data_IF_181858756436
#
_entry.id   IF_181858756436
#
_cell.length_a   1.000
_cell.length_b   1.000
_cell.length_c   1.000
_cell.angle_alpha   90.00
_cell.angle_beta   90.00
_cell.angle_gamma   90.00
#
_symmetry.space_group_name_H-M   'P 1'
#
loop_
_entity.id
_entity.type
_entity.pdbx_description
1 polymer ?
#
# COMPACT_ATOMS: atom_id res chain seq x y z
N UNK A 1 42.07 -66.02 -9.57
CA UNK A 1 40.37 -66.16 -9.80
C UNK A 1 40.17 -64.33 -10.02
N UNK A 2 40.43 -63.36 -10.99
CA UNK A 2 40.19 -62.42 -11.31
C UNK A 2 38.82 -61.90 -11.45
N UNK A 3 37.83 -61.09 -10.54
CA UNK A 3 36.60 -60.31 -10.73
C UNK A 3 36.86 -59.14 -11.39
N UNK A 4 36.00 -58.82 -13.21
CA UNK A 4 36.48 -57.91 -13.57
C UNK A 4 35.70 -56.86 -12.96
N UNK A 5 35.94 -56.07 -13.27
CA UNK A 5 34.76 -54.31 -12.55
C UNK A 5 34.39 -53.93 -13.89
N UNK A 6 33.22 -54.01 -14.32
CA UNK A 6 32.47 -53.57 -15.03
C UNK A 6 32.00 -51.98 -14.90
N UNK A 7 32.90 -50.88 -15.54
CA UNK A 7 32.20 -49.77 -15.45
C UNK A 7 31.04 -49.23 -16.11
N UNK A 8 29.98 -49.18 -15.66
CA UNK A 8 28.93 -48.39 -15.91
C UNK A 8 28.44 -46.89 -16.00
N UNK A 9 28.69 -46.41 -17.09
CA UNK A 9 28.81 -45.33 -18.08
C UNK A 9 27.34 -44.40 -17.88
N UNK A 10 27.01 -43.77 -16.60
CA UNK A 10 25.99 -42.85 -16.50
C UNK A 10 25.99 -41.89 -17.31
N UNK A 11 25.36 -42.11 -18.06
CA UNK A 11 25.19 -40.91 -19.04
C UNK A 11 23.96 -40.00 -18.16
N UNK A 12 24.65 -38.93 -17.98
CA UNK A 12 24.27 -37.51 -18.02
C UNK A 12 23.15 -36.68 -18.65
N UNK A 13 21.73 -37.38 -18.06
CA UNK A 13 20.62 -36.68 -18.45
C UNK A 13 20.37 -35.27 -18.58
N UNK A 14 20.60 -34.29 -19.30
CA UNK A 14 20.52 -32.89 -19.50
C UNK A 14 19.36 -32.55 -19.57
N UNK A 15 18.53 -32.53 -17.73
CA UNK A 15 17.30 -31.72 -17.76
C UNK A 15 17.09 -30.50 -18.40
N UNK A 16 16.97 -30.44 -19.80
CA UNK A 16 16.22 -29.15 -20.06
C UNK A 16 14.95 -28.86 -19.44
N UNK A 17 15.09 -28.44 -18.24
CA UNK A 17 13.81 -27.12 -17.50
C UNK A 17 13.61 -26.60 -18.91
N UNK A 18 12.39 -26.83 -19.73
CA UNK A 18 11.52 -26.50 -20.40
C UNK A 18 10.44 -25.29 -19.58
N UNK A 19 11.09 -24.30 -19.26
CA UNK A 19 10.18 -23.36 -18.11
C UNK A 19 9.37 -22.89 -19.20
N UNK A 20 7.88 -23.69 -19.04
CA UNK A 20 6.46 -23.41 -19.52
C UNK A 20 6.24 -21.80 -18.92
N UNK A 21 7.02 -20.98 -19.63
CA UNK A 21 6.55 -19.68 -19.17
C UNK A 21 5.15 -19.40 -19.49
N UNK A 22 3.87 -19.89 -19.03
CA UNK A 22 2.60 -19.28 -19.74
C UNK A 22 2.39 -18.14 -19.68
N UNK A 23 1.62 -18.26 -20.97
CA UNK A 23 1.51 -16.53 -21.84
C UNK A 23 1.05 -15.92 -21.05
N UNK A 24 1.53 -14.59 -20.88
CA UNK A 24 0.80 -13.75 -20.13
C UNK A 24 -0.74 -13.32 -20.09
N UNK A 25 -1.52 -13.58 -19.34
CA UNK A 25 -3.06 -13.53 -19.78
C UNK A 25 -3.18 -11.45 -19.44
N UNK A 26 -3.81 -10.93 -20.01
CA UNK A 26 -4.73 -9.29 -19.53
C UNK A 26 -4.88 -9.54 -18.07
N UNK A 27 -5.60 -10.91 -17.08
CA UNK A 27 -5.70 -11.06 -16.02
C UNK A 27 -4.28 -10.59 -14.96
N UNK A 28 -3.53 -11.24 -15.64
CA UNK A 28 -2.04 -11.09 -14.72
C UNK A 28 -1.72 -9.39 -14.54
N UNK A 29 -2.18 -8.81 -15.68
CA UNK A 29 -1.85 -7.27 -15.63
C UNK A 29 -2.98 -6.50 -14.83
N UNK A 30 -3.98 -6.81 -14.27
CA UNK A 30 -5.47 -6.37 -13.76
C UNK A 30 -4.80 -6.83 -12.57
N UNK A 31 -4.62 -7.80 -12.31
CA UNK A 31 -3.63 -8.04 -11.22
C UNK A 31 -2.66 -7.59 -10.21
N UNK A 32 -1.27 -7.37 -11.16
CA UNK A 32 -0.66 -6.11 -10.86
C UNK A 32 -0.99 -4.66 -10.63
N UNK A 33 -2.30 -4.30 -10.63
CA UNK A 33 -2.43 -2.77 -10.30
C UNK A 33 -3.34 -3.11 -9.25
N UNK A 34 -3.09 -4.46 -8.83
CA UNK A 34 -4.07 -4.46 -7.42
C UNK A 34 -5.32 -3.83 -6.94
N UNK A 35 -6.08 -3.80 -7.88
CA UNK A 35 -7.63 -2.96 -7.84
C UNK A 35 -8.30 -2.68 -6.60
N UNK A 36 -8.69 -3.80 -5.87
CA UNK A 36 -9.07 -3.56 -4.31
C UNK A 36 -8.27 -2.59 -3.60
N UNK A 37 -6.82 -2.68 -3.87
CA UNK A 37 -6.18 -1.39 -3.14
C UNK A 37 -6.39 -0.42 -3.42
N UNK A 38 -6.46 0.09 -5.45
CA UNK A 38 -6.38 1.22 -6.07
C UNK A 38 -8.08 1.45 -5.66
N UNK A 39 -8.79 0.80 -5.16
CA UNK A 39 -10.72 1.24 -5.32
C UNK A 39 -10.59 1.93 -3.99
N UNK A 40 -9.77 1.06 -2.86
CA UNK A 40 -10.15 2.01 -1.55
C UNK A 40 -9.50 3.25 -1.69
N UNK A 41 -8.25 3.63 -2.31
CA UNK A 41 -7.32 4.98 -2.37
C UNK A 41 -8.02 5.87 -3.33
N UNK A 42 -9.46 5.68 -4.18
CA UNK A 42 -10.11 6.07 -4.99
C UNK A 42 -11.50 6.81 -3.93
N UNK A 43 -11.80 5.96 -3.07
CA UNK A 43 -13.23 5.79 -2.36
C UNK A 43 -12.49 7.11 -1.28
N UNK A 44 -11.24 6.90 -0.90
CA UNK A 44 -10.68 8.32 0.27
C UNK A 44 -10.77 9.71 -0.61
N UNK A 45 -9.95 9.16 -2.01
CA UNK A 45 -10.22 10.49 -2.67
C UNK A 45 -11.53 10.88 -3.10
N UNK A 46 -12.45 10.09 -3.46
CA UNK A 46 -14.07 10.41 -3.25
C UNK A 46 -14.13 11.68 -2.00
N UNK A 47 -14.20 10.78 -1.10
CA UNK A 47 -14.30 11.67 0.28
C UNK A 47 -13.56 13.10 0.45
N UNK A 48 -12.42 13.09 0.13
CA UNK A 48 -11.61 14.85 -0.32
C UNK A 48 -12.42 15.42 -1.29
N UNK A 49 -12.59 14.48 -2.25
CA UNK A 49 -13.62 15.44 -3.22
C UNK A 49 -14.63 16.29 -3.07
N UNK A 50 -15.52 15.43 -2.34
CA UNK A 50 -17.18 15.42 -1.62
C UNK A 50 -16.58 17.02 -0.38
N UNK A 51 -16.10 16.65 0.68
CA UNK A 51 -15.57 17.57 1.36
C UNK A 51 -14.80 19.30 1.31
N UNK A 52 -14.73 18.61 -0.12
CA UNK A 52 -13.90 20.24 -0.61
C UNK A 52 -14.93 21.02 -1.56
N UNK A 53 -16.04 20.16 -1.79
CA UNK A 53 -17.24 21.08 -2.69
C UNK A 53 -18.46 21.50 -1.66
N UNK A 54 -18.65 22.78 -1.97
CA UNK A 54 -20.02 23.06 -1.31
C UNK A 54 -21.18 22.58 -1.59
N UNK A 55 -21.07 21.77 -2.81
CA UNK A 55 -22.22 21.33 -3.01
C UNK A 55 -21.94 19.89 -4.26
N UNK A 56 -22.89 19.48 -5.33
CA UNK A 56 -21.82 18.01 -6.08
C UNK A 56 -20.52 18.51 -6.69
N UNK A 57 -19.61 17.59 -6.85
CA UNK A 57 -18.28 17.94 -7.51
C UNK A 57 -18.32 18.07 -8.43
N UNK A 58 -17.99 18.83 -9.56
CA UNK A 58 -17.67 19.07 -10.96
C UNK A 58 -17.36 16.97 -11.59
N UNK A 59 -18.77 16.97 -12.59
CA UNK A 59 -18.27 15.66 -13.27
C UNK A 59 -16.61 15.66 -14.18
N UNK A 60 -15.92 16.69 -14.60
CA UNK A 60 -14.74 16.38 -15.02
C UNK A 60 -13.90 16.35 -13.81
N UNK A 61 -13.93 16.99 -12.71
CA UNK A 61 -13.05 17.11 -11.67
C UNK A 61 -12.92 15.22 -10.96
N UNK A 62 -14.45 15.02 -11.01
CA UNK A 62 -14.62 13.79 -10.19
C UNK A 62 -14.33 12.36 -11.60
N UNK A 63 -14.30 12.66 -13.01
CA UNK A 63 -14.43 11.37 -13.65
C UNK A 63 -12.72 11.47 -13.77
N UNK A 64 -12.26 12.54 -14.44
CA UNK A 64 -10.97 12.44 -14.65
C UNK A 64 -9.95 12.45 -13.43
N UNK A 65 -10.27 12.97 -12.32
CA UNK A 65 -9.10 12.78 -11.12
C UNK A 65 -9.19 11.78 -10.87
N UNK A 66 -10.65 10.55 -10.70
CA UNK A 66 -10.24 9.23 -10.25
C UNK A 66 -9.64 7.80 -11.39
N UNK A 67 -9.60 8.53 -12.48
CA UNK A 67 -8.63 8.29 -13.28
C UNK A 67 -7.61 8.19 -13.88
N UNK A 68 -6.96 9.62 -13.19
CA UNK A 68 -6.04 9.92 -13.41
C UNK A 68 -5.14 9.20 -12.31
N UNK A 69 -5.64 9.68 -10.86
CA UNK A 69 -4.85 9.04 -9.68
C UNK A 69 -4.91 8.28 -9.79
N UNK A 70 -6.47 6.98 -10.00
CA UNK A 70 -6.24 5.53 -10.06
C UNK A 70 -5.13 4.85 -11.05
N UNK A 71 -4.99 5.41 -12.39
CA UNK A 71 -3.61 5.05 -12.97
C UNK A 71 -2.54 5.02 -12.63
N UNK A 72 -2.03 6.41 -12.13
CA UNK A 72 -0.74 6.81 -11.25
C UNK A 72 -0.51 5.14 -10.02
N UNK A 73 -1.93 5.50 -9.17
CA UNK A 73 -1.71 4.38 -7.86
C UNK A 73 -1.87 3.11 -8.40
N UNK A 74 -2.18 2.74 -9.93
CA UNK A 74 -2.11 1.12 -10.36
C UNK A 74 -0.98 1.16 -11.12
N UNK A 75 -0.03 2.16 -11.81
CA UNK A 75 1.29 2.39 -11.68
C UNK A 75 2.03 2.15 -10.97
N UNK A 76 2.32 2.70 -9.49
CA UNK A 76 2.76 2.29 -8.37
C UNK A 76 2.94 1.22 -7.84
N UNK A 77 1.52 0.37 -8.30
CA UNK A 77 1.25 -0.68 -7.20
C UNK A 77 2.27 -1.93 -8.46
N UNK A 78 2.10 -1.56 -9.70
CA UNK A 78 3.48 -2.40 -10.73
C UNK A 78 4.37 -2.47 -10.51
N UNK A 79 4.98 -1.33 -10.57
CA UNK A 79 6.33 -0.99 -10.00
C UNK A 79 6.72 -1.76 -8.65
N UNK A 80 6.18 -1.78 -7.55
CA UNK A 80 5.87 -2.83 -6.36
C UNK A 80 6.25 -4.27 -7.11
N UNK A 81 5.32 -4.63 -7.69
CA UNK A 81 6.00 -5.84 -8.10
C UNK A 81 6.70 -6.31 -8.95
N UNK A 82 7.60 -5.23 -9.92
CA UNK A 82 8.72 -5.03 -9.94
C UNK A 82 10.07 -5.27 -9.18
N UNK A 83 9.63 -4.31 -8.69
CA UNK A 83 11.01 -4.33 -7.22
C UNK A 83 10.93 -5.20 -6.36
N UNK A 84 9.87 -5.91 -5.98
CA UNK A 84 9.52 -6.72 -5.03
C UNK A 84 9.42 -7.97 -5.17
N UNK A 85 9.72 -8.39 -6.53
CA UNK A 85 9.46 -10.08 -7.25
C UNK A 85 10.65 -10.74 -6.45
N UNK A 86 11.68 -10.54 -6.28
CA UNK A 86 12.48 -11.75 -5.41
C UNK A 86 12.17 -11.80 -4.11
N UNK A 87 11.80 -10.56 -3.24
CA UNK A 87 11.43 -10.82 -2.17
C UNK A 87 9.76 -11.51 -2.28
N UNK A 88 9.12 -11.65 -3.35
CA UNK A 88 7.51 -12.14 -3.00
C UNK A 88 7.64 -13.52 -3.40
N UNK A 89 8.40 -14.20 -4.01
CA UNK A 89 9.04 -15.38 -4.46
C UNK A 89 9.58 -15.92 -3.14
N UNK A 90 9.67 -15.10 -1.84
CA UNK A 90 10.01 -16.02 -0.87
C UNK A 90 9.04 -15.73 0.24
N UNK A 91 7.94 -15.19 0.02
CA UNK A 91 6.78 -14.98 0.94
C UNK A 91 5.41 -15.80 0.69
N UNK A 92 4.66 -16.65 1.27
CA UNK A 92 3.89 -17.01 1.18
C UNK A 92 2.24 -16.33 0.58
N UNK A 93 2.46 -15.43 1.18
CA UNK A 93 1.26 -14.53 0.46
C UNK A 93 1.62 -13.98 -1.06
N UNK A 94 2.59 -13.94 -1.36
CA UNK A 94 3.45 -12.97 -2.79
C UNK A 94 4.16 -13.98 -3.36
N UNK A 95 4.24 -15.12 -3.64
CA UNK A 95 4.38 -16.06 -4.37
C UNK A 95 3.93 -16.18 -5.55
N UNK A 96 2.93 -16.28 -5.76
CA UNK A 96 1.78 -16.03 -6.46
C UNK A 96 1.83 -15.03 -7.41
N UNK A 97 2.34 -14.08 -6.99
CA UNK A 97 2.15 -12.83 -7.72
C UNK A 97 2.89 -12.58 -9.33
N UNK A 98 2.27 -12.61 -10.45
CA UNK A 98 2.62 -12.28 -12.14
C UNK A 98 3.98 -12.41 -12.04
N UNK A 99 4.50 -11.21 -12.02
CA UNK A 99 6.38 -10.99 -11.73
C UNK A 99 7.12 -12.14 -11.26
N UNK A 100 6.55 -12.25 -9.93
CA UNK A 100 7.05 -13.51 -8.90
C UNK A 100 7.18 -14.61 -9.55
N UNK A 101 6.20 -15.23 -9.93
CA UNK A 101 5.92 -16.34 -10.84
C UNK A 101 6.62 -16.62 -12.39
N UNK A 102 6.87 -15.57 -12.76
CA UNK A 102 7.72 -15.23 -14.05
C UNK A 102 6.42 -14.88 -15.36
N UNK A 103 5.23 -15.11 -15.27
CA UNK A 103 4.20 -14.98 -16.10
C UNK A 103 4.25 -14.11 -16.88
N UNK A 104 4.86 -12.76 -16.32
CA UNK A 104 5.19 -11.40 -16.92
C UNK A 104 6.08 -10.96 -16.80
N UNK A 105 7.45 -10.84 -17.60
CA UNK A 105 8.33 -10.27 -17.43
C UNK A 105 8.67 -8.59 -17.03
N UNK A 106 9.92 -8.77 -16.54
CA UNK A 106 10.13 -7.36 -15.77
C UNK A 106 10.32 -6.45 -16.53
N UNK A 107 10.63 -6.24 -18.19
CA UNK A 107 10.61 -5.55 -18.64
C UNK A 107 9.16 -4.99 -19.35
N UNK A 108 7.93 -6.00 -19.73
CA UNK A 108 6.51 -5.96 -19.97
C UNK A 108 6.30 -4.94 -19.01
N UNK A 109 6.60 -5.26 -17.64
CA UNK A 109 5.68 -5.00 -16.37
C UNK A 109 6.16 -3.63 -16.40
N UNK A 110 7.31 -3.31 -16.38
CA UNK A 110 7.70 -1.60 -16.41
C UNK A 110 7.29 -0.86 -17.03
N UNK A 111 7.53 -1.15 -18.30
CA UNK A 111 6.50 -0.62 -19.52
C UNK A 111 5.08 -0.34 -19.51
N UNK A 112 4.30 -1.09 -18.98
CA UNK A 112 2.71 -0.94 -18.55
C UNK A 112 2.62 -0.19 -17.56
N UNK A 113 3.48 -0.39 -16.48
CA UNK A 113 3.75 1.07 -15.14
C UNK A 113 3.87 2.32 -16.11
N UNK A 114 4.91 2.36 -16.77
CA UNK A 114 4.96 3.59 -17.65
C UNK A 114 4.02 4.21 -18.34
N UNK A 115 3.23 3.47 -18.88
CA UNK A 115 2.27 4.17 -19.98
C UNK A 115 1.42 4.10 -18.99
N UNK A 116 0.59 3.65 -17.79
CA UNK A 116 -0.46 3.95 -17.06
C UNK A 116 0.06 5.51 -16.35
N UNK A 117 1.25 5.68 -15.89
CA UNK A 117 2.00 6.91 -15.27
C UNK A 117 1.86 7.82 -15.85
N UNK A 118 2.38 7.63 -17.25
CA UNK A 118 2.19 8.97 -18.20
C UNK A 118 1.08 9.23 -18.58
N UNK A 119 0.29 8.26 -18.82
CA UNK A 119 -1.69 8.44 -19.22
C UNK A 119 -1.59 9.06 -17.95
N UNK A 120 -2.23 8.74 -16.75
CA UNK A 120 -2.19 9.08 -15.54
C UNK A 120 -2.36 10.71 -15.64
N UNK A 121 -0.61 10.99 -15.58
CA UNK A 121 -0.50 12.26 -15.28
C UNK A 121 -0.84 12.47 -16.65
N UNK A 122 -0.86 12.74 -17.48
CA UNK A 122 -1.58 13.17 -18.98
C UNK A 122 -3.31 13.89 -18.56
N UNK A 123 -3.71 12.89 -18.01
CA UNK A 123 -4.84 13.20 -17.58
C UNK A 123 -5.43 13.96 -16.79
N UNK A 124 -4.37 14.01 -15.56
CA UNK A 124 -4.35 14.92 -14.61
C UNK A 124 -4.05 16.73 -14.95
N UNK A 125 -3.02 16.73 -15.85
CA UNK A 125 -2.52 17.85 -16.27
C UNK A 125 -3.76 18.47 -16.85
N UNK A 126 -4.26 18.21 -18.09
CA UNK A 126 -5.32 18.29 -19.32
C UNK A 126 -6.21 19.19 -18.95
N UNK A 127 -7.33 17.71 -17.61
CA UNK A 127 -8.38 18.16 -17.74
C UNK A 127 -9.04 18.12 -16.11
N UNK A 128 -7.90 18.39 -15.44
CA UNK A 128 -7.97 18.43 -13.49
C UNK A 128 -7.23 19.85 -12.83
N UNK A 129 -5.84 19.36 -12.85
CA UNK A 129 -5.08 20.61 -12.96
C UNK A 129 -3.50 20.01 -11.96
N UNK A 130 -2.86 20.62 -12.63
CA UNK A 130 -1.00 20.93 -12.78
C UNK A 130 -0.62 20.08 -11.21
N UNK A 131 -1.29 20.91 -10.41
CA UNK A 131 -0.91 20.46 -9.13
C UNK A 131 -1.26 19.28 -8.26
N UNK A 132 -2.64 18.47 -8.46
CA UNK A 132 -2.95 17.32 -8.33
C UNK A 132 -2.23 16.61 -9.46
N UNK A 133 -1.88 17.00 -10.77
CA UNK A 133 -0.96 15.92 -11.09
C UNK A 133 -0.08 15.81 -10.47
N UNK A 134 1.23 16.77 -9.88
CA UNK A 134 2.73 16.56 -9.52
C UNK A 134 2.20 16.13 -8.39
N UNK A 135 1.42 16.67 -7.43
CA UNK A 135 1.13 15.54 -6.18
C UNK A 135 0.80 14.20 -5.94
N UNK A 136 -0.03 13.97 -7.10
CA UNK A 136 0.16 12.23 -7.79
C UNK A 136 1.14 11.56 -7.67
N UNK A 137 2.07 12.40 -8.85
CA UNK A 137 3.48 12.07 -9.79
C UNK A 137 4.52 11.77 -8.17
N UNK A 138 4.45 13.01 -7.15
CA UNK A 138 5.10 12.56 -6.06
C UNK A 138 4.96 11.64 -5.14
N UNK A 139 3.54 11.23 -5.16
CA UNK A 139 2.71 9.74 -4.02
C UNK A 139 3.82 8.91 -4.90
N UNK A 140 3.54 8.99 -5.94
CA UNK A 140 3.85 7.24 -6.90
C UNK A 140 5.18 7.42 -6.75
N UNK A 141 6.43 8.26 -6.70
CA UNK A 141 7.70 8.63 -6.53
C UNK A 141 8.05 7.91 -5.07
N UNK A 142 7.22 8.82 -4.06
CA UNK A 142 7.48 8.49 -2.68
C UNK A 142 7.17 6.70 -2.21
N UNK A 143 6.07 6.66 -3.02
CA UNK A 143 5.99 4.98 -2.71
C UNK A 143 6.91 4.03 -3.53
N UNK A 144 6.62 4.08 -4.60
CA UNK A 144 7.56 3.22 -5.71
C UNK A 144 9.01 3.41 -5.73
N UNK A 145 9.46 4.09 -5.13
CA UNK A 145 10.91 4.70 -5.10
C UNK A 145 11.57 4.93 -3.87
N UNK A 146 10.93 5.92 -3.11
CA UNK A 146 11.46 6.14 -1.72
C UNK A 146 11.16 5.01 -0.59
N UNK A 147 9.65 4.80 -0.54
CA UNK A 147 9.42 3.40 0.46
C UNK A 147 9.96 1.78 0.14
N UNK A 148 9.73 1.72 -1.56
CA UNK A 148 9.41 0.27 -1.73
C UNK A 148 10.89 -0.25 -2.01
N UNK A 149 11.84 0.71 -2.48
CA UNK A 149 13.47 0.31 -2.94
C UNK A 149 14.50 0.86 -2.22
N UNK A 150 13.74 1.98 -0.92
CA UNK A 150 14.84 2.12 0.27
C UNK A 150 14.44 2.02 1.66
N UNK A 151 12.96 2.44 1.90
CA UNK A 151 12.74 2.40 3.45
C UNK A 151 12.70 0.81 4.09
N UNK A 152 12.06 0.03 2.70
CA UNK A 152 11.24 -0.94 3.49
C UNK A 152 12.00 -1.84 3.96
N UNK A 153 13.62 -1.59 3.37
CA UNK A 153 14.61 -2.54 3.37
C UNK A 153 15.73 -1.70 4.83
N UNK A 154 15.48 -0.53 5.01
CA UNK A 154 16.65 -0.12 5.62
C UNK A 154 16.22 0.45 7.22
N UNK A 155 14.83 0.66 7.48
CA UNK A 155 14.32 0.46 8.90
C UNK A 155 12.87 0.07 8.99
N UNK A 156 12.92 -0.25 10.47
CA UNK A 156 11.24 -0.38 11.10
C UNK A 156 10.33 0.75 11.07
N UNK A 157 10.74 1.76 10.74
CA UNK A 157 9.36 2.80 10.90
C UNK A 157 9.35 2.73 9.47
N UNK A 158 9.80 1.94 8.22
CA UNK A 158 8.92 1.60 7.03
C UNK A 158 7.59 1.82 6.81
N UNK A 159 6.90 1.51 7.79
CA UNK A 159 5.26 1.54 7.54
C UNK A 159 4.87 3.06 7.98
N UNK A 160 5.74 3.87 8.99
CA UNK A 160 5.10 5.24 9.60
C UNK A 160 5.87 6.09 8.36
N UNK A 161 6.74 5.80 7.73
CA UNK A 161 7.77 6.91 6.41
C UNK A 161 6.73 6.94 5.17
N UNK A 162 6.49 5.21 4.94
CA UNK A 162 5.78 5.00 3.81
C UNK A 162 4.17 5.13 3.77
N UNK A 163 3.58 5.18 5.28
CA UNK A 163 2.55 5.34 4.99
C UNK A 163 1.90 6.74 4.31
N UNK A 164 2.63 7.93 4.09
CA UNK A 164 2.38 9.16 3.95
C UNK A 164 1.96 9.17 2.38
N UNK A 165 2.59 8.07 1.52
CA UNK A 165 2.04 8.12 0.55
C UNK A 165 0.42 7.74 0.07
N UNK A 166 0.25 6.10 0.67
CA UNK A 166 -0.82 5.96 0.92
C UNK A 166 -1.91 6.98 1.77
N UNK A 167 -1.93 7.67 2.70
CA UNK A 167 -2.00 8.55 3.15
C UNK A 167 -2.59 10.06 2.10
N UNK A 168 -2.26 10.06 1.05
CA UNK A 168 -1.94 11.06 0.23
C UNK A 168 -3.59 11.25 -0.52
N UNK A 169 -4.46 10.21 -0.64
CA UNK A 169 -5.55 10.33 -1.35
C UNK A 169 -6.96 11.11 -1.38
N UNK A 170 -6.92 11.20 0.25
CA UNK A 170 -8.05 12.56 0.18
C UNK A 170 -7.35 13.70 -0.25
N UNK A 171 -6.38 14.10 -0.28
CA UNK A 171 -5.37 15.28 -0.22
C UNK A 171 -5.66 15.70 -1.90
N UNK A 172 -5.17 14.54 -2.76
CA UNK A 172 -5.43 14.81 -4.12
C UNK A 172 -6.77 14.68 -4.67
N UNK A 173 -7.74 14.41 -4.20
CA UNK A 173 -9.31 14.16 -4.11
C UNK A 173 -9.70 16.15 -4.13
N UNK A 174 -9.24 16.42 -2.48
CA UNK A 174 -9.39 17.49 -2.40
C UNK A 174 -8.54 18.51 -3.59
N UNK A 175 -7.46 18.82 -3.87
CA UNK A 175 -6.83 19.48 -4.89
C UNK A 175 -7.18 19.26 -6.26
N UNK A 176 -7.78 18.21 -6.73
CA UNK A 176 -8.08 18.05 -8.20
C UNK A 176 -9.82 18.55 -7.75
N UNK A 177 -10.47 19.26 -7.28
CA UNK A 177 -11.77 20.21 -6.96
C UNK A 177 -10.99 21.60 -6.82
N UNK A 178 -9.96 21.92 -5.70
CA UNK A 178 -9.75 23.41 -5.55
C UNK A 178 -8.59 23.84 -6.20
N UNK A 179 -8.07 22.84 -6.49
CA UNK A 179 -6.65 23.22 -7.11
C UNK A 179 -5.35 24.08 -6.12
N UNK A 180 -5.94 23.82 -4.80
CA UNK A 180 -5.04 24.52 -4.13
C UNK A 180 -5.15 23.24 -2.48
N UNK A 181 -3.74 23.41 -1.78
CA UNK A 181 -3.70 22.91 -0.47
C UNK A 181 -4.20 23.36 0.24
N UNK A 182 -5.37 22.62 0.86
CA UNK A 182 -6.16 23.56 2.71
C UNK A 182 -5.50 22.55 3.42
N UNK A 183 -5.76 23.13 4.67
CA UNK A 183 -5.45 22.81 6.27
C UNK A 183 -6.34 21.64 6.43
N UNK A 184 -7.82 21.68 6.07
CA UNK A 184 -8.79 20.81 5.87
C UNK A 184 -8.05 19.29 5.28
N UNK A 185 -7.82 19.52 3.96
CA UNK A 185 -7.07 18.04 3.14
C UNK A 185 -5.88 17.76 4.35
N UNK A 186 -5.13 17.99 5.02
CA UNK A 186 -4.40 17.65 5.23
C UNK A 186 -4.48 17.23 6.81
N UNK A 187 -5.77 17.34 7.55
CA UNK A 187 -6.29 16.91 8.54
C UNK A 187 -6.61 15.91 8.26
N UNK A 188 -7.07 15.30 6.78
CA UNK A 188 -7.91 13.78 6.54
C UNK A 188 -6.30 13.00 6.18
N UNK A 189 -5.07 14.06 5.86
CA UNK A 189 -4.35 13.05 5.62
C UNK A 189 -3.90 12.41 6.64
N UNK A 190 -3.85 13.60 7.85
CA UNK A 190 -2.76 13.48 9.49
C UNK A 190 -4.05 12.23 9.92
N UNK A 191 -5.45 11.87 9.77
CA UNK A 191 -6.29 10.94 9.97
C UNK A 191 -5.57 9.71 9.45
N UNK A 192 -5.61 9.30 7.97
CA UNK A 192 -5.52 7.91 7.53
C UNK A 192 -3.81 8.08 7.57
N UNK A 193 -2.62 8.63 8.25
CA UNK A 193 -1.26 8.77 8.58
C UNK A 193 -1.04 7.91 9.97
N UNK A 194 -1.99 8.48 10.65
CA UNK A 194 -2.18 7.91 11.95
C UNK A 194 -2.73 6.46 12.38
N UNK A 195 -3.77 6.55 11.71
CA UNK A 195 -4.12 4.66 11.56
C UNK A 195 -3.82 4.13 10.84
N UNK A 196 -2.66 4.72 9.90
CA UNK A 196 -1.93 3.44 9.04
C UNK A 196 -0.81 2.23 10.29
N UNK A 197 0.33 2.94 11.20
CA UNK A 197 0.69 2.41 11.75
C UNK A 197 -0.02 1.29 12.85
N UNK A 198 -0.62 1.54 13.61
CA UNK A 198 -1.40 0.73 14.46
C UNK A 198 -2.32 -0.61 13.81
N UNK A 199 -3.01 -0.50 12.56
CA UNK A 199 -3.59 -1.23 11.60
C UNK A 199 -2.24 -2.38 10.45
N UNK A 200 -0.97 -2.14 10.28
CA UNK A 200 -0.20 -2.85 9.60
C UNK A 200 0.68 -3.24 10.40
N UNK A 201 1.11 -2.51 11.95
CA UNK A 201 1.45 -3.51 13.00
C UNK A 201 0.85 -4.63 13.41
N UNK A 202 -0.21 -4.65 14.01
CA UNK A 202 -1.12 -5.61 14.10
C UNK A 202 -1.16 -7.06 13.05
N UNK A 203 -1.49 -6.32 12.05
CA UNK A 203 -0.73 -7.38 11.05
C UNK A 203 0.61 -7.90 10.78
N UNK A 204 1.50 -6.92 11.01
CA UNK A 204 3.11 -7.67 11.21
C UNK A 204 3.20 -8.43 12.56
N UNK A 205 2.10 -8.23 13.46
CA UNK A 205 2.70 -8.99 15.02
C UNK A 205 2.24 -10.34 14.17
N UNK A 206 1.00 -10.35 13.75
CA UNK A 206 0.76 -11.98 13.06
C UNK A 206 1.60 -12.16 12.29
N UNK A 207 1.98 -11.73 11.30
CA UNK A 207 3.32 -12.35 10.32
C UNK A 207 4.62 -12.01 10.49
N UNK A 208 4.88 -12.25 11.56
CA UNK A 208 6.75 -12.02 12.58
C UNK A 208 7.16 -13.00 11.80
N UNK A 209 6.95 -13.87 12.24
CA UNK A 209 7.72 -15.30 11.14
C UNK A 209 8.05 -15.34 9.59
N UNK A 210 6.76 -14.87 8.64
CA UNK A 210 6.91 -14.43 7.75
C UNK A 210 8.53 -13.18 6.76
N UNK A 211 7.72 -12.32 7.42
CA UNK A 211 8.80 -10.95 7.95
C UNK A 211 10.45 -11.82 8.19
N UNK A 212 10.34 -12.15 9.15
CA UNK A 212 11.84 -12.95 9.89
C UNK A 212 12.19 -13.71 8.66
N UNK A 213 11.67 -14.17 8.36
CA UNK A 213 12.30 -15.42 6.87
C UNK A 213 12.47 -14.81 5.63
N UNK A 214 11.76 -13.87 5.24
CA UNK A 214 12.39 -12.56 4.36
C UNK A 214 12.71 -11.08 4.90
N UNK A 215 13.96 -11.55 5.84
CA UNK A 215 14.72 -10.43 6.47
C UNK A 215 14.10 -8.97 6.07
N UNK A 216 12.79 -8.60 6.35
CA UNK A 216 12.51 -7.81 6.25
C UNK A 216 12.30 -7.19 8.01
N UNK A 217 13.01 -5.54 7.86
CA UNK A 217 12.95 -5.64 9.60
C UNK A 217 11.51 -4.90 9.53
N UNK A 218 10.78 -5.50 9.70
CA UNK A 218 9.47 -5.16 10.59
C UNK A 218 9.89 -4.71 11.70
N UNK A 219 8.68 -4.02 12.26
CA UNK A 219 8.40 -3.22 13.45
C UNK A 219 9.30 -4.76 15.13
N UNK A 220 7.72 -5.72 14.84
CA UNK A 220 7.88 -6.60 15.74
C UNK A 220 8.90 -7.51 15.38
N UNK A 221 10.16 -7.79 14.12
CA UNK A 221 10.99 -8.42 14.26
C UNK A 221 12.16 -7.91 14.59
N UNK A 222 12.49 -7.07 14.59
CA UNK A 222 13.30 -5.61 15.11
C UNK A 222 13.43 -5.71 16.25
N UNK A 223 12.25 -5.20 17.44
CA UNK A 223 11.79 -4.44 18.70
C UNK A 223 10.83 -5.27 19.62
N UNK A 224 10.56 -6.86 19.02
CA UNK A 224 10.24 -7.64 19.26
C UNK A 224 8.45 -7.31 19.50
N UNK A 225 7.45 -8.53 19.82
CA UNK A 225 6.19 -7.94 19.79
C UNK A 225 5.23 -7.25 20.96
N UNK A 226 5.95 -7.54 21.73
CA UNK A 226 5.68 -6.47 23.51
C UNK A 226 5.56 -4.97 22.69
N UNK A 227 7.08 -4.59 22.00
CA UNK A 227 7.22 -2.92 21.66
C UNK A 227 6.39 -3.13 20.86
N UNK A 228 5.97 -3.96 19.90
CA UNK A 228 5.23 -3.90 18.57
C UNK A 228 3.52 -3.38 19.00
N UNK A 229 3.22 -4.17 20.70
CA UNK A 229 1.52 -3.74 21.14
C UNK A 229 1.43 -2.95 22.00
N UNK A 230 2.69 -2.29 22.32
CA UNK A 230 2.92 -1.15 23.05
C UNK A 230 2.81 0.10 21.98
N UNK A 231 2.98 0.08 20.69
CA UNK A 231 3.47 1.23 19.77
C UNK A 231 1.93 0.95 19.07
N UNK A 232 1.56 0.13 18.68
CA UNK A 232 -0.60 -0.25 18.46
C UNK A 232 -1.14 0.86 19.12
N UNK A 233 -1.00 0.52 20.06
CA UNK A 233 -1.41 1.06 21.98
C UNK A 233 -1.63 3.20 21.63
N UNK A 234 -0.47 3.18 21.33
CA UNK A 234 0.17 4.44 21.82
C UNK A 234 -0.60 5.36 20.54
N UNK A 235 -0.64 4.45 19.11
CA UNK A 235 -0.79 5.21 18.12
C UNK A 235 -2.15 5.18 17.63
N UNK A 236 -3.28 4.59 18.21
CA UNK A 236 -4.20 4.37 18.43
C UNK A 236 -5.03 5.75 19.56
N UNK A 237 -4.19 5.55 20.62
CA UNK A 237 -4.64 7.10 21.33
C UNK A 237 -4.57 7.86 20.41
N UNK A 238 -2.93 8.24 19.79
CA UNK A 238 -3.29 9.61 19.04
C UNK A 238 -4.29 9.73 17.89
N UNK A 239 -4.31 8.47 17.03
CA UNK A 239 -5.92 8.39 16.05
C UNK A 239 -6.77 8.90 16.87
N UNK A 240 -7.40 8.50 18.23
CA UNK A 240 -8.16 9.41 18.71
C UNK A 240 -8.09 10.64 18.89
N UNK A 241 -7.52 11.17 19.15
CA UNK A 241 -6.68 12.48 19.35
C UNK A 241 -6.90 13.28 17.66
N UNK A 242 -6.54 12.58 17.08
CA UNK A 242 -6.47 13.03 15.58
C UNK A 242 -7.95 13.66 14.96
N UNK A 243 -8.42 12.08 15.28
CA UNK A 243 -10.13 12.16 15.10
C UNK A 243 -10.97 13.42 15.15
N UNK A 244 -10.59 13.76 16.16
CA UNK A 244 -11.55 15.20 17.17
C UNK A 244 -11.33 16.71 16.20
N UNK A 245 -10.21 16.19 15.99
CA UNK A 245 -9.50 17.84 15.42
C UNK A 245 -10.71 18.42 14.29
N UNK A 246 -11.28 17.63 13.44
CA UNK A 246 -12.22 18.30 12.03
C UNK A 246 -13.60 18.40 13.14
N UNK A 247 -14.07 18.20 13.93
CA UNK A 247 -14.59 18.82 14.63
C UNK A 247 -14.61 19.97 15.40
N UNK A 248 -12.94 20.18 16.02
CA UNK A 248 -12.44 20.91 16.88
C UNK A 248 -12.21 22.48 16.28
N UNK A 249 -12.12 22.42 15.08
CA UNK A 249 -12.07 23.32 13.58
C UNK A 249 -12.79 23.56 12.70
N UNK A 250 -14.23 23.00 12.78
CA UNK A 250 -15.30 23.39 12.43
C UNK A 250 -15.27 22.79 10.61
N UNK A 251 -14.63 22.00 10.72
CA UNK A 251 -14.70 21.10 9.55
C UNK A 251 -16.09 20.05 9.36
N UNK A 252 -16.52 19.74 10.33
CA UNK A 252 -17.03 18.50 10.70
C UNK A 252 -18.42 19.01 11.71
N UNK A 253 -19.57 18.29 11.52
CA UNK A 253 -20.25 18.39 12.66
C UNK A 253 -20.50 17.10 13.47
N UNK A 254 -21.21 17.59 14.88
CA UNK A 254 -22.03 16.38 15.82
C UNK A 254 -22.03 15.33 15.27
N UNK A 255 -22.62 14.65 14.33
CA UNK A 255 -22.52 13.83 13.49
C UNK A 255 -21.07 12.90 13.87
N UNK A 256 -20.51 13.73 12.89
CA UNK A 256 -19.13 12.79 12.72
C UNK A 256 -18.45 12.75 13.91
N UNK A 257 -18.33 13.44 14.93
CA UNK A 257 -17.86 13.56 16.19
C UNK A 257 -18.45 12.25 17.20
N UNK A 258 -19.75 11.87 17.04
CA UNK A 258 -20.28 10.80 17.77
C UNK A 258 -20.13 9.58 16.50
N UNK A 259 -19.71 9.54 15.32
CA UNK A 259 -19.32 8.47 14.77
C UNK A 259 -17.98 8.24 14.63
N UNK A 260 -17.16 8.85 14.56
CA UNK A 260 -15.90 9.13 14.73
C UNK A 260 -15.47 8.65 16.16
N UNK A 261 -15.81 9.28 17.44
CA UNK A 261 -15.61 8.97 18.63
C UNK A 261 -16.60 6.84 18.88
N UNK A 262 -17.17 6.87 18.71
CA UNK A 262 -17.67 5.07 18.52
C UNK A 262 -16.70 3.96 17.87
N UNK A 263 -16.39 4.20 16.61
CA UNK A 263 -15.60 3.77 15.94
C UNK A 263 -14.27 3.50 16.58
N UNK A 264 -13.68 4.85 17.11
CA UNK A 264 -12.61 4.92 17.86
C UNK A 264 -12.22 3.62 19.30
N UNK A 265 -13.32 4.19 20.01
CA UNK A 265 -13.82 3.74 21.22
C UNK A 265 -13.45 2.05 20.74
N UNK A 266 -14.07 1.10 19.86
CA UNK A 266 -14.13 0.05 19.09
C UNK A 266 -12.82 -0.33 18.60
N UNK A 267 -12.20 0.64 18.16
CA UNK A 267 -10.64 0.54 17.54
C UNK A 267 -9.71 0.24 19.10
N UNK A 268 -10.13 1.62 20.03
CA UNK A 268 -9.17 1.00 21.06
C UNK A 268 -9.39 -0.29 22.04
N UNK A 269 -10.58 -0.58 22.19
CA UNK A 269 -10.96 -1.69 23.14
C UNK A 269 -10.12 -3.34 21.87
N UNK A 270 -9.90 -3.17 20.74
CA UNK A 270 -9.46 -4.27 20.40
C UNK A 270 -7.43 -3.80 20.47
N UNK A 271 -7.18 -2.80 20.48
CA UNK A 271 -5.98 -2.37 20.85
C UNK A 271 -5.23 -2.60 22.23
N UNK A 272 -6.43 -2.31 23.58
CA UNK A 272 -6.04 -2.34 24.17
C UNK A 272 -6.13 -4.32 24.75
N UNK A 273 -7.00 -5.04 24.00
CA UNK A 273 -7.22 -6.76 24.12
C UNK A 273 -5.81 -7.52 23.38
N UNK A 274 -5.26 -6.35 22.24
CA UNK A 274 -4.30 -7.12 21.72
C UNK A 274 -2.68 -6.68 22.34
N UNK A 275 -2.76 -5.46 23.35
CA UNK A 275 -1.97 -5.30 24.00
C UNK A 275 -1.74 -6.17 25.61
N UNK A 276 -3.07 -7.00 26.19
CA UNK A 276 -2.74 -7.57 27.21
C UNK A 276 -2.59 -9.28 26.70
N UNK A 277 -3.36 -9.16 25.81
CA UNK A 277 -3.42 -11.14 24.81
C UNK A 277 -2.22 -11.50 24.69
N UNK A 278 -1.87 -13.03 25.76
CA UNK A 278 -0.78 -13.72 25.53
C UNK A 278 -0.07 -14.71 24.42
N UNK A 279 -1.06 -14.29 23.52
CA UNK A 279 -0.49 -14.61 21.94
C UNK A 279 -1.20 -13.98 20.83
N UNK A 280 -0.03 -14.15 20.19
CA UNK A 280 -0.47 -13.26 18.89
C UNK A 280 -1.64 -13.57 17.95
N UNK A 281 -2.24 -14.32 18.19
CA UNK A 281 -3.17 -14.95 17.66
C UNK A 281 -4.95 -14.18 17.90
N UNK A 282 -4.45 -13.27 18.48
CA UNK A 282 -5.78 -12.38 18.85
C UNK A 282 -5.76 -11.11 17.67
N UNK A 283 -4.66 -11.04 16.72
CA UNK A 283 -3.84 -9.93 16.44
C UNK A 283 -5.44 -9.33 15.04
N UNK A 284 -6.28 -10.26 15.01
CA UNK A 284 -6.82 -10.15 13.48
C UNK A 284 -8.58 -9.75 14.23
#
# INVERSE_FOLDING_TARGET
MAKSFSLNTAVAGKHSSTNKHGRASWRDYYEMTKPNVVMLLLLTAVVGMCLASPGWVDATALICGLLGIGMLSASAAVINHVVDHKIDSQMARTFNRPVAKGKVSIAKASWFAAGLGVMGFVVLSLWVNMLTAWLTLASLVGYAVVYTMFLKRATPQNIVIGGIAGAAPPLLGWTAVTGEIHAHALLLVLIVFTWTPPHFWALAIHREKDYAKAKVPMLPVTHGVEFTKTSVLLYTVLLSLVCLLPYLVGMSDLIYLVGSSLLNIGFMYYAVKLKFAATSQTAM
#
